data_IF_973992938472
#
_entry.id   IF_973992938472
#
_cell.length_a   1.000
_cell.length_b   1.000
_cell.length_c   1.000
_cell.angle_alpha   90.00
_cell.angle_beta   90.00
_cell.angle_gamma   90.00
#
_symmetry.space_group_name_H-M   'P 1'
#
loop_
_entity.id
_entity.type
_entity.pdbx_description
1 polymer ?
#
# COMPACT_ATOMS: atom_id res chain seq x y z
N UNK A 1 16.16 26.71 -18.29
CA UNK A 1 17.23 25.53 -18.09
C UNK A 1 17.28 24.73 -16.96
N UNK A 2 16.05 23.63 -17.43
CA UNK A 2 15.76 22.50 -16.92
C UNK A 2 16.90 21.67 -17.29
N UNK A 3 17.79 21.63 -16.19
CA UNK A 3 18.45 20.45 -16.13
C UNK A 3 17.76 19.62 -15.36
N UNK A 4 16.99 18.82 -15.38
CA UNK A 4 16.21 17.70 -15.33
C UNK A 4 17.92 16.73 -14.75
N UNK A 5 18.32 17.08 -13.54
CA UNK A 5 18.50 16.05 -12.98
C UNK A 5 18.63 14.34 -12.78
N UNK A 6 18.61 13.61 -13.75
CA UNK A 6 18.27 12.27 -14.20
C UNK A 6 18.11 11.49 -12.65
N UNK A 7 19.17 11.51 -11.80
CA UNK A 7 19.05 11.38 -10.48
C UNK A 7 17.78 11.60 -9.34
N UNK A 8 16.92 12.12 -9.86
CA UNK A 8 15.78 12.42 -8.80
C UNK A 8 15.10 11.65 -8.33
N UNK A 9 14.70 10.40 -9.82
CA UNK A 9 13.52 9.91 -10.01
C UNK A 9 14.02 8.13 -9.64
N UNK A 10 15.45 7.90 -10.04
CA UNK A 10 15.57 6.23 -9.98
C UNK A 10 15.52 5.84 -8.71
N UNK A 11 16.00 6.75 -7.06
CA UNK A 11 15.70 6.31 -6.20
C UNK A 11 13.97 5.89 -5.68
N UNK A 12 13.09 6.55 -6.18
CA UNK A 12 11.27 6.84 -5.90
C UNK A 12 11.16 6.02 -6.90
N UNK A 13 11.29 5.85 -8.27
CA UNK A 13 11.41 4.56 -8.87
C UNK A 13 11.05 3.03 -8.62
N UNK A 14 12.51 2.86 -8.51
CA UNK A 14 12.62 1.44 -7.88
C UNK A 14 12.53 1.07 -6.78
N UNK A 15 12.02 1.75 -5.58
CA UNK A 15 11.08 1.70 -4.33
C UNK A 15 9.66 1.64 -4.49
N UNK A 16 9.04 2.68 -5.54
CA UNK A 16 7.51 2.31 -5.67
C UNK A 16 7.91 0.96 -6.46
N UNK A 17 8.39 0.92 -7.40
CA UNK A 17 8.40 -0.84 -8.22
C UNK A 17 8.27 -1.99 -6.84
N UNK A 18 9.39 -1.97 -6.43
CA UNK A 18 9.79 -2.81 -5.62
C UNK A 18 8.64 -3.16 -4.31
N UNK A 19 8.13 -2.56 -3.91
CA UNK A 19 6.98 -2.04 -2.67
C UNK A 19 5.70 -2.59 -3.68
N UNK A 20 5.48 -2.21 -4.96
CA UNK A 20 4.47 -2.54 -5.30
C UNK A 20 4.52 -4.27 -5.86
N UNK A 21 5.57 -4.71 -6.22
CA UNK A 21 5.76 -6.22 -6.40
C UNK A 21 5.30 -6.57 -5.46
N UNK A 22 6.19 -6.41 -3.96
CA UNK A 22 6.49 -7.18 -3.11
C UNK A 22 5.01 -7.01 -2.26
N UNK A 23 3.89 -5.85 -2.45
CA UNK A 23 2.73 -5.90 -2.26
C UNK A 23 1.76 -6.85 -2.91
N UNK A 24 2.05 -6.52 -4.22
CA UNK A 24 0.59 -7.62 -4.77
C UNK A 24 1.24 -9.05 -4.80
N UNK A 25 2.10 -9.28 -4.81
CA UNK A 25 3.23 -11.00 -4.62
C UNK A 25 2.68 -11.48 -3.19
N UNK A 26 2.72 -10.72 -2.07
CA UNK A 26 2.16 -10.92 -1.04
C UNK A 26 1.11 -11.53 -0.47
N UNK A 27 0.19 -10.48 -1.24
CA UNK A 27 -1.40 -10.42 -1.22
C UNK A 27 -2.18 -11.29 -2.36
N UNK A 28 -1.29 -11.96 -3.23
CA UNK A 28 -1.82 -13.18 -4.33
C UNK A 28 -1.59 -13.85 -3.12
N UNK A 29 -0.19 -14.45 -2.72
CA UNK A 29 -0.29 -15.85 -1.70
C UNK A 29 -0.59 -15.60 -0.58
N UNK A 30 -1.10 -14.75 0.13
CA UNK A 30 -1.83 -14.98 1.41
C UNK A 30 -3.61 -15.21 0.68
N UNK A 31 -3.69 -14.66 -0.44
CA UNK A 31 -5.21 -15.66 -1.20
C UNK A 31 -5.41 -16.98 -1.30
N UNK A 32 -4.43 -17.10 -2.06
CA UNK A 32 -4.17 -18.42 -2.50
C UNK A 32 -3.86 -19.47 -1.50
N UNK A 33 -3.50 -18.90 0.14
CA UNK A 33 -2.96 -19.93 0.62
C UNK A 33 -4.02 -20.06 2.20
N UNK A 34 -4.46 -19.04 2.36
CA UNK A 34 -5.20 -18.56 3.77
C UNK A 34 -6.94 -18.21 3.33
N UNK A 35 -7.21 -18.11 1.99
CA UNK A 35 -8.63 -17.89 1.46
C UNK A 35 -9.11 -19.16 1.30
N UNK A 36 -10.84 -19.16 0.78
CA UNK A 36 -11.48 -17.91 0.46
C UNK A 36 -12.00 -17.13 1.18
N UNK A 37 -12.32 -17.98 2.94
CA UNK A 37 -12.69 -17.01 3.92
C UNK A 37 -11.92 -16.11 4.54
N UNK A 38 -12.57 -15.01 4.91
CA UNK A 38 -11.41 -14.04 5.71
C UNK A 38 -11.60 -14.70 6.88
N UNK A 39 -10.32 -14.52 7.35
CA UNK A 39 -9.98 -15.06 9.33
C UNK A 39 -10.01 -16.90 9.43
N UNK A 40 -10.41 -17.52 8.48
CA UNK A 40 -10.45 -19.02 8.52
C UNK A 40 -9.60 -19.72 8.82
N UNK A 41 -8.37 -19.19 8.34
CA UNK A 41 -6.74 -19.67 8.51
C UNK A 41 -5.98 -19.17 8.98
N UNK A 42 -4.84 -19.13 9.35
CA UNK A 42 -3.77 -17.99 10.41
C UNK A 42 -2.25 -18.92 10.76
N UNK A 43 -1.57 -17.93 10.00
CA UNK A 43 -0.51 -18.70 10.73
C UNK A 43 0.17 -17.64 11.92
N UNK A 44 0.37 -18.37 12.81
CA UNK A 44 1.49 -17.42 14.32
C UNK A 44 2.69 -17.15 13.48
N UNK A 45 3.48 -16.05 13.32
CA UNK A 45 4.69 -15.80 13.24
C UNK A 45 5.13 -15.49 14.92
N UNK A 46 4.55 -15.11 15.65
CA UNK A 46 5.29 -14.76 16.99
C UNK A 46 4.01 -15.17 17.89
N UNK A 47 3.63 -16.30 18.73
CA UNK A 47 2.57 -16.81 19.13
C UNK A 47 1.22 -15.99 18.53
N UNK A 48 0.40 -15.11 19.78
CA UNK A 48 -0.94 -14.81 19.55
C UNK A 48 -0.57 -13.45 19.03
N UNK A 49 0.84 -12.77 19.06
CA UNK A 49 0.84 -11.43 19.23
C UNK A 49 0.69 -10.99 17.37
N UNK A 50 1.50 -11.75 16.41
CA UNK A 50 1.98 -11.57 15.11
C UNK A 50 1.17 -13.04 14.39
N UNK A 51 0.31 -12.77 13.60
CA UNK A 51 -0.32 -13.49 12.52
C UNK A 51 -0.56 -12.92 11.30
N UNK A 52 -0.68 -13.78 10.35
CA UNK A 52 -0.71 -14.03 9.22
C UNK A 52 -2.14 -14.10 8.76
N UNK A 53 -3.08 -13.52 8.33
CA UNK A 53 -4.16 -14.30 7.95
C UNK A 53 -5.33 -13.28 6.71
N UNK A 54 -5.93 -14.10 6.20
CA UNK A 54 -6.54 -13.19 5.43
C UNK A 54 -8.09 -12.56 5.60
N UNK A 55 -7.77 -11.18 5.19
CA UNK A 55 -8.77 -10.39 5.27
C UNK A 55 -9.62 -9.23 4.59
N UNK A 56 -10.59 -8.97 4.24
CA UNK A 56 -11.11 -8.34 3.45
C UNK A 56 -11.61 -6.76 3.31
N UNK A 57 -10.83 -5.78 3.46
CA UNK A 57 -11.07 -4.37 3.45
C UNK A 57 -11.94 -3.75 2.71
N UNK A 58 -12.94 -3.75 2.94
CA UNK A 58 -14.11 -2.93 1.88
C UNK A 58 -14.20 -1.60 2.70
N UNK A 59 -13.51 -0.61 3.35
CA UNK A 59 -13.72 0.42 3.58
C UNK A 59 -12.19 1.10 4.36
N UNK A 60 -12.17 2.08 4.97
CA UNK A 60 -10.86 2.60 5.52
C UNK A 60 -10.54 1.81 6.31
N UNK A 61 -8.97 2.43 7.69
CA UNK A 61 -8.68 2.33 8.48
C UNK A 61 -9.95 2.19 9.55
N UNK A 62 -9.86 1.15 10.42
CA UNK A 62 -11.20 0.77 11.61
C UNK A 62 -12.21 0.51 10.74
N UNK A 63 -12.34 0.47 9.66
CA UNK A 63 -13.93 0.26 9.36
C UNK A 63 -14.93 1.10 8.77
N UNK A 64 -14.38 2.09 8.46
CA UNK A 64 -15.19 3.51 8.52
C UNK A 64 -15.30 3.38 6.75
N UNK A 65 -16.83 3.62 6.48
CA UNK A 65 -17.18 4.26 5.21
C UNK A 65 -17.11 2.89 3.92
N UNK A 66 -18.01 2.02 4.89
CA UNK A 66 -17.27 0.38 4.32
C UNK A 66 -18.47 0.53 2.69
N UNK A 67 -18.08 -0.12 1.34
CA UNK A 67 -18.52 -0.26 0.30
C UNK A 67 -18.90 1.09 -0.76
N UNK A 68 -17.46 1.85 -0.40
CA UNK A 68 -17.14 2.95 -0.62
C UNK A 68 -15.55 3.38 -1.47
N UNK A 69 -15.31 2.04 -1.97
CA UNK A 69 -14.13 1.65 -2.36
C UNK A 69 -13.57 2.73 -3.84
N UNK A 70 -14.54 2.86 -4.64
CA UNK A 70 -14.47 3.99 -5.90
C UNK A 70 -13.86 5.50 -5.32
N UNK A 71 -14.18 5.76 -3.95
CA UNK A 71 -14.48 7.14 -3.59
C UNK A 71 -12.84 6.99 -2.75
N UNK A 72 -12.52 6.08 -2.28
CA UNK A 72 -10.99 5.93 -1.57
C UNK A 72 -9.79 5.84 -2.85
N UNK A 73 -10.49 4.85 -3.82
CA UNK A 73 -9.49 4.85 -4.89
C UNK A 73 -9.55 6.47 -5.34
N UNK A 74 -10.36 7.48 -5.97
CA UNK A 74 -9.89 8.63 -6.07
C UNK A 74 -9.25 9.53 -5.45
N UNK A 75 -9.45 8.77 -4.11
CA UNK A 75 -9.08 9.94 -3.13
C UNK A 75 -7.19 10.01 -2.69
N UNK A 76 -7.10 8.17 -2.85
CA UNK A 76 -5.25 7.82 -3.22
C UNK A 76 -5.03 8.62 -4.11
N UNK A 77 -5.50 8.60 -5.17
CA UNK A 77 -5.12 9.29 -6.23
C UNK A 77 -4.41 10.39 -6.67
N UNK A 78 -5.99 11.22 -5.81
CA UNK A 78 -6.02 12.94 -5.66
C UNK A 78 -4.10 13.10 -4.35
N UNK A 79 -4.07 11.79 -3.68
CA UNK A 79 -3.29 12.29 -2.50
C UNK A 79 -1.85 12.20 -3.29
N UNK A 80 -1.95 10.81 -4.10
CA UNK A 80 -1.05 10.24 -4.60
C UNK A 80 -0.12 11.35 -5.75
N UNK A 81 -0.89 11.99 -6.45
CA UNK A 81 -1.25 13.42 -7.44
C UNK A 81 -0.47 14.21 -6.36
N UNK A 82 -1.10 15.09 -5.93
CA UNK A 82 -0.48 16.02 -4.44
C UNK A 82 1.11 15.80 -4.13
N UNK A 83 1.32 14.77 -3.82
CA UNK A 83 2.11 14.31 -3.53
C UNK A 83 3.59 14.45 -4.02
N UNK A 84 3.14 13.66 -5.82
CA UNK A 84 3.86 14.06 -6.70
C UNK A 84 4.46 15.37 -7.21
N UNK A 85 3.16 16.07 -6.74
CA UNK A 85 2.98 17.92 -7.18
C UNK A 85 4.04 18.28 -6.17
N UNK A 86 4.03 17.93 -5.13
CA UNK A 86 4.89 18.90 -3.50
C UNK A 86 6.37 18.43 -4.26
N UNK A 87 6.52 17.15 -4.67
CA UNK A 87 7.86 16.35 -4.23
C UNK A 87 8.44 17.09 -5.53
N UNK A 88 7.59 17.61 -7.08
CA UNK A 88 8.81 18.58 -8.10
C UNK A 88 8.61 19.97 -7.53
N UNK A 89 7.92 20.19 -6.73
CA UNK A 89 7.49 21.89 -6.84
C UNK A 89 7.99 22.47 -5.48
N UNK A 90 8.23 21.87 -4.33
CA UNK A 90 8.42 22.47 -3.50
C UNK A 90 9.54 21.08 -2.28
N UNK A 91 9.48 20.49 -2.63
CA UNK A 91 10.18 19.60 -1.78
C UNK A 91 11.55 19.54 -1.97
N UNK A 92 12.59 19.61 -0.95
CA UNK A 92 14.31 19.14 -1.33
C UNK A 92 14.10 17.19 -1.91
N UNK A 93 14.01 17.50 -2.88
CA UNK A 93 13.95 16.22 -3.70
C UNK A 93 15.32 15.18 -4.20
N UNK A 94 16.20 16.28 -4.00
CA UNK A 94 18.23 15.83 -3.85
C UNK A 94 17.86 15.22 -2.52
N UNK A 95 17.65 15.12 -1.60
CA UNK A 95 17.55 14.41 -0.49
C UNK A 95 17.38 12.95 -0.50
N UNK A 96 18.18 12.27 -0.17
CA UNK A 96 17.94 10.45 -0.14
C UNK A 96 16.64 9.97 0.58
N UNK A 97 16.54 10.88 1.77
CA UNK A 97 15.26 10.36 2.28
C UNK A 97 14.03 10.93 1.90
N UNK A 98 13.89 12.23 1.19
CA UNK A 98 12.86 12.27 0.65
C UNK A 98 12.17 11.77 -0.68
N UNK A 99 13.67 11.22 -1.20
CA UNK A 99 12.97 9.95 -2.42
C UNK A 99 12.74 8.72 -1.53
N UNK A 100 13.41 8.73 -0.67
CA UNK A 100 13.12 6.95 -0.05
C UNK A 100 11.13 7.30 0.00
N UNK A 101 10.99 8.56 0.69
CA UNK A 101 9.31 8.49 1.72
C UNK A 101 8.43 8.51 0.46
N UNK A 102 9.19 8.95 -1.09
CA UNK A 102 8.48 9.13 -2.09
C UNK A 102 7.39 8.09 -2.67
N UNK A 103 8.42 6.70 -2.45
CA UNK A 103 8.85 5.38 -3.74
C UNK A 103 8.00 5.16 -2.68
N UNK A 104 8.47 4.96 -0.96
CA UNK A 104 7.07 4.23 -0.33
C UNK A 104 5.90 4.17 -0.48
N UNK A 105 5.52 5.98 -0.13
CA UNK A 105 3.77 6.30 0.32
C UNK A 105 3.45 5.68 -1.29
N UNK A 106 3.74 6.47 -2.24
CA UNK A 106 3.65 5.61 -3.87
C UNK A 106 3.22 4.33 -4.28
N UNK A 107 4.04 3.13 -4.02
CA UNK A 107 4.27 1.83 -3.89
C UNK A 107 2.57 1.54 -3.18
N UNK A 108 2.60 1.07 -1.66
CA UNK A 108 1.41 1.39 -0.66
C UNK A 108 0.30 1.75 -1.40
N UNK A 109 0.08 3.25 -1.78
CA UNK A 109 -1.29 3.77 -2.23
C UNK A 109 -1.42 3.11 -3.40
N UNK A 110 -0.28 3.00 -4.25
CA UNK A 110 -1.45 2.34 -5.87
C UNK A 110 -1.24 0.56 -5.72
N UNK A 111 -0.78 0.17 -4.82
CA UNK A 111 -0.92 -1.18 -4.53
C UNK A 111 -2.20 -1.65 -3.93
N UNK A 112 -2.80 -0.46 -3.57
CA UNK A 112 -4.31 -0.42 -2.32
C UNK A 112 -5.15 -0.37 -3.91
N UNK A 113 -4.66 0.80 -4.52
CA UNK A 113 -5.60 1.50 -6.05
C UNK A 113 -5.89 0.03 -6.33
N UNK A 114 -5.13 -0.73 -6.94
CA UNK A 114 -4.89 -1.97 -7.76
C UNK A 114 -6.07 -2.83 -6.78
N UNK A 115 -5.89 -3.27 -5.95
CA UNK A 115 -6.75 -4.16 -5.46
C UNK A 115 -8.62 -4.07 -5.38
N UNK A 116 -8.49 -2.18 -5.15
CA UNK A 116 -9.84 -1.92 -4.91
C UNK A 116 -10.18 -1.96 -6.25
N UNK A 117 -9.86 -1.87 -7.83
CA UNK A 117 -10.03 -1.80 -8.66
C UNK A 117 -10.22 -3.29 -9.20
N UNK A 118 -10.03 -3.67 -8.42
CA UNK A 118 -9.40 -5.48 -9.66
C UNK A 118 -10.76 -6.10 -8.57
N UNK A 119 -10.93 -5.83 -7.38
CA UNK A 119 -11.60 -7.01 -6.43
C UNK A 119 -12.58 -6.75 -5.63
N UNK A 120 -12.57 -5.02 -5.73
CA UNK A 120 -13.30 -3.84 -4.83
C UNK A 120 -13.08 -4.11 -3.54
N UNK A 121 -12.01 -4.19 -3.00
CA UNK A 121 -11.45 -4.47 -1.51
C UNK A 121 -10.24 -4.48 -1.49
N UNK A 122 -9.51 -4.27 -1.02
CA UNK A 122 -8.11 -4.26 -0.12
C UNK A 122 -7.71 -5.79 0.56
N UNK A 123 -7.05 -6.64 -0.11
CA UNK A 123 -6.52 -7.41 0.83
C UNK A 123 -5.67 -7.17 2.12
N UNK A 124 -5.59 -7.39 3.18
CA UNK A 124 -4.98 -7.10 4.45
C UNK A 124 -4.76 -8.50 5.69
N UNK A 125 -3.54 -8.69 5.64
CA UNK A 125 -3.04 -9.79 6.38
C UNK A 125 -2.05 -9.53 7.40
N UNK A 126 -1.53 -8.96 7.83
CA UNK A 126 -0.31 -7.94 8.93
C UNK A 126 -1.51 -8.11 10.12
N UNK A 127 -1.84 -8.99 11.13
CA UNK A 127 -2.47 -8.90 12.52
C UNK A 127 -1.30 -8.83 13.48
N UNK A 128 -1.26 -7.74 14.54
CA UNK A 128 -0.26 -7.38 15.16
C UNK A 128 -1.71 -6.75 16.37
N UNK A 129 -1.91 -8.55 17.48
CA UNK A 129 -2.18 -7.92 18.71
C UNK A 129 -3.78 -7.30 18.62
N UNK A 130 -4.22 -6.34 19.25
CA UNK A 130 -5.66 -5.21 18.96
C UNK A 130 -5.12 -4.29 17.69
N UNK A 131 -4.39 -3.79 17.49
CA UNK A 131 -3.87 -3.30 15.85
C UNK A 131 -4.68 -3.65 14.76
N UNK A 132 -5.22 -2.26 13.84
CA UNK A 132 -5.96 -2.92 12.71
C UNK A 132 -4.86 -3.73 11.88
N UNK A 133 -5.60 -5.24 11.40
CA UNK A 133 -5.04 -5.29 10.17
C UNK A 133 -4.66 -4.60 8.96
N UNK A 134 -3.30 -4.95 8.39
CA UNK A 134 -3.00 -3.96 7.54
C UNK A 134 -1.72 -5.20 6.63
N UNK A 135 -1.30 -4.30 5.48
CA UNK A 135 -0.37 -4.87 4.18
C UNK A 135 1.18 -4.30 4.59
N UNK A 136 1.49 -4.06 3.32
CA UNK A 136 2.86 -3.58 3.02
C UNK A 136 3.05 -2.31 2.78
#
# INVERSE_FOLDING_TARGET
>A
MFQANQRRWWVPAFLFTLVLIFDQWSKFWVVENLGPTPLMRSIPIAGDLVRIVYWRNTGVAFGLFQNNSGFFSILALLISAGAVYAYVTRLPNQQVSVQISMGLILGGAIGNVIDRVRLGYVVDFIQVGWWPIFNI
#
